data_IF_379105350041
#
_entry.id   IF_379105350041
#
_cell.length_a   1.000
_cell.length_b   1.000
_cell.length_c   1.000
_cell.angle_alpha   90.00
_cell.angle_beta   90.00
_cell.angle_gamma   90.00
#
_symmetry.space_group_name_H-M   'P 1'
#
loop_
_entity.id
_entity.type
_entity.pdbx_description
1 polymer ?
#
# COMPACT_ATOMS: atom_id res chain seq x y z
N UNK A 1 47.57 -14.19 -22.43
CA UNK A 1 47.31 -15.88 -21.29
C UNK A 1 47.04 -15.49 -20.24
N UNK A 2 45.04 -15.45 -19.82
CA UNK A 2 45.10 -16.70 -19.73
C UNK A 2 43.92 -16.21 -20.17
N UNK A 3 42.72 -16.48 -21.43
CA UNK A 3 41.61 -17.05 -21.28
C UNK A 3 40.99 -17.81 -22.73
N UNK A 4 41.36 -19.48 -21.96
CA UNK A 4 41.23 -20.37 -23.12
C UNK A 4 41.15 -21.82 -22.46
N UNK A 5 40.79 -22.21 -21.70
CA UNK A 5 40.48 -24.12 -21.41
C UNK A 5 39.44 -24.12 -20.47
N UNK A 6 37.97 -24.25 -21.06
CA UNK A 6 37.39 -25.20 -20.33
C UNK A 6 35.92 -24.97 -21.50
N UNK A 7 36.62 -25.76 -22.57
CA UNK A 7 35.73 -26.37 -23.71
C UNK A 7 36.37 -27.83 -23.79
N UNK A 8 35.31 -28.75 -23.98
CA UNK A 8 35.24 -30.24 -24.13
C UNK A 8 35.39 -31.39 -22.19
N UNK A 9 33.93 -31.25 -22.39
CA UNK A 9 33.56 -32.86 -22.35
C UNK A 9 31.97 -32.82 -22.11
N UNK A 10 31.63 -33.19 -23.52
CA UNK A 10 30.35 -34.33 -23.52
C UNK A 10 29.39 -34.27 -22.91
N UNK A 11 28.20 -33.49 -23.44
CA UNK A 11 27.38 -34.10 -24.71
C UNK A 11 27.32 -35.31 -24.29
N UNK A 12 26.35 -36.07 -24.39
CA UNK A 12 25.14 -37.42 -24.74
C UNK A 12 24.02 -37.02 -24.20
N UNK A 13 23.36 -37.18 -25.06
CA UNK A 13 21.49 -37.11 -25.20
C UNK A 13 20.95 -35.78 -25.17
N UNK A 14 20.52 -35.62 -26.52
CA UNK A 14 19.37 -35.13 -26.86
C UNK A 14 18.72 -35.96 -28.10
N UNK A 15 17.37 -36.08 -27.79
CA UNK A 15 16.38 -35.79 -29.07
C UNK A 15 15.75 -34.70 -29.13
N UNK A 16 15.87 -34.20 -29.86
CA UNK A 16 15.14 -33.93 -31.09
C UNK A 16 13.68 -33.40 -30.99
N UNK A 17 13.27 -32.49 -32.04
CA UNK A 17 12.15 -31.52 -32.29
C UNK A 17 11.12 -30.78 -31.14
N UNK A 18 10.48 -29.58 -31.62
CA UNK A 18 10.63 -28.61 -32.63
C UNK A 18 10.13 -27.46 -31.76
N UNK A 19 11.09 -26.79 -32.47
CA UNK A 19 10.60 -25.30 -33.50
C UNK A 19 10.35 -24.17 -33.41
N UNK A 20 10.15 -23.14 -32.53
CA UNK A 20 9.47 -22.31 -32.63
C UNK A 20 10.24 -20.36 -32.21
N UNK A 21 10.27 -19.65 -33.45
CA UNK A 21 10.20 -18.30 -32.63
C UNK A 21 12.00 -17.99 -32.46
N UNK A 22 12.40 -17.59 -33.50
CA UNK A 22 13.11 -15.92 -33.29
C UNK A 22 13.98 -15.58 -34.67
N UNK A 23 13.48 -14.78 -35.77
CA UNK A 23 13.89 -14.06 -36.09
C UNK A 23 12.85 -13.25 -37.52
N UNK A 24 13.03 -12.11 -37.02
CA UNK A 24 14.28 -10.77 -37.02
C UNK A 24 13.76 -9.46 -36.77
N UNK A 25 13.99 -9.03 -36.63
CA UNK A 25 13.42 -7.14 -36.48
C UNK A 25 14.27 -6.65 -37.39
N UNK A 26 13.65 -5.93 -38.67
CA UNK A 26 14.50 -5.02 -39.74
C UNK A 26 13.62 -4.48 -40.30
N UNK A 27 13.01 -3.16 -40.13
CA UNK A 27 13.16 -1.80 -41.00
C UNK A 27 12.57 -1.92 -42.41
N UNK A 28 11.33 -1.87 -42.82
CA UNK A 28 11.29 -0.04 -43.58
C UNK A 28 9.72 -0.49 -44.13
N UNK A 29 9.28 0.96 -44.14
CA UNK A 29 8.34 1.93 -45.14
C UNK A 29 7.48 1.18 -45.63
N UNK A 30 6.02 1.63 -45.62
CA UNK A 30 4.94 1.92 -46.83
C UNK A 30 4.64 1.05 -47.99
N UNK A 31 3.44 0.40 -47.49
CA UNK A 31 2.81 0.54 -48.78
C UNK A 31 0.97 -0.29 -48.24
N UNK A 32 -0.04 0.56 -48.40
CA UNK A 32 -1.30 0.19 -48.59
C UNK A 32 -1.54 -0.83 -49.89
N UNK A 33 -2.40 -1.89 -49.80
CA UNK A 33 -2.70 -2.90 -50.58
C UNK A 33 -3.22 -4.30 -49.69
N UNK A 34 -4.23 -5.47 -50.33
CA UNK A 34 -5.93 -4.45 -50.94
C UNK A 34 -6.80 -5.35 -50.09
N UNK A 35 -7.84 -5.54 -49.79
CA UNK A 35 -9.04 -6.12 -49.69
C UNK A 35 -9.44 -7.16 -50.89
N UNK A 36 -9.96 -8.29 -50.89
CA UNK A 36 -10.44 -9.39 -52.31
C UNK A 36 -11.04 -10.38 -51.42
N UNK A 37 -12.49 -10.30 -51.67
CA UNK A 37 -12.82 -11.62 -51.14
C UNK A 37 -13.40 -13.05 -52.01
N UNK A 38 -13.19 -13.79 -51.22
CA UNK A 38 -13.53 -15.16 -51.91
C UNK A 38 -13.96 -16.40 -50.65
N UNK A 39 -15.39 -16.64 -51.52
CA UNK A 39 -16.14 -17.41 -50.98
C UNK A 39 -15.78 -19.05 -51.27
N UNK A 40 -15.61 -19.81 -49.77
CA UNK A 40 -15.73 -21.27 -49.53
C UNK A 40 -15.54 -21.23 -48.36
N UNK A 41 -16.80 -22.28 -47.58
CA UNK A 41 -17.28 -23.17 -47.76
C UNK A 41 -18.59 -23.78 -47.03
N UNK A 42 -19.75 -23.70 -47.36
CA UNK A 42 -21.03 -23.66 -46.93
C UNK A 42 -21.29 -25.31 -46.14
N UNK A 43 -20.27 -25.80 -45.39
CA UNK A 43 -20.44 -27.48 -45.79
C UNK A 43 -19.95 -27.80 -43.79
N UNK A 44 -19.62 -26.61 -43.58
CA UNK A 44 -18.90 -27.28 -41.86
C UNK A 44 -19.66 -27.21 -40.79
N UNK A 45 -21.40 -26.23 -40.88
CA UNK A 45 -21.81 -26.61 -40.10
C UNK A 45 -23.22 -27.77 -39.64
N UNK A 46 -23.54 -28.53 -40.64
CA UNK A 46 -24.61 -29.99 -40.64
C UNK A 46 -24.10 -31.13 -40.00
N UNK A 47 -22.58 -31.39 -40.70
CA UNK A 47 -21.21 -32.17 -40.00
C UNK A 47 -20.84 -31.44 -38.27
N UNK A 48 -21.06 -30.65 -38.09
CA UNK A 48 -20.37 -29.99 -37.01
C UNK A 48 -21.25 -30.11 -35.70
N UNK A 49 -23.13 -30.25 -36.41
CA UNK A 49 -23.91 -30.49 -35.70
C UNK A 49 -24.23 -32.03 -35.44
N UNK A 50 -23.94 -32.86 -36.22
CA UNK A 50 -24.25 -34.31 -35.91
C UNK A 50 -23.03 -34.43 -35.04
N UNK A 51 -21.74 -34.28 -35.23
CA UNK A 51 -20.52 -34.28 -34.35
C UNK A 51 -21.73 -34.06 -33.15
N UNK A 52 -21.95 -32.54 -32.55
CA UNK A 52 -21.94 -32.64 -31.64
C UNK A 52 -23.11 -33.02 -30.73
N UNK A 53 -24.26 -33.71 -31.87
CA UNK A 53 -25.17 -34.37 -31.66
C UNK A 53 -24.89 -36.04 -30.60
N UNK A 54 -23.43 -36.58 -31.74
CA UNK A 54 -23.09 -37.59 -31.39
C UNK A 54 -22.50 -37.59 -30.03
N UNK A 55 -21.82 -36.35 -29.61
CA UNK A 55 -21.12 -36.52 -28.52
C UNK A 55 -21.81 -36.37 -27.35
N UNK A 56 -22.86 -35.87 -27.72
CA UNK A 56 -23.80 -35.92 -26.45
C UNK A 56 -24.53 -37.13 -26.08
N UNK A 57 -24.70 -38.07 -27.02
CA UNK A 57 -25.25 -39.41 -26.82
C UNK A 57 -24.28 -40.36 -26.00
N UNK A 58 -23.01 -40.35 -25.93
CA UNK A 58 -22.25 -41.78 -25.80
C UNK A 58 -22.05 -40.81 -24.09
N UNK A 59 -22.08 -40.03 -23.17
CA UNK A 59 -21.62 -39.95 -21.86
C UNK A 59 -23.67 -39.95 -21.26
N UNK A 60 -24.44 -40.82 -21.44
CA UNK A 60 -25.36 -40.94 -19.81
C UNK A 60 -24.67 -41.84 -19.10
N UNK A 61 -23.72 -40.97 -18.25
CA UNK A 61 -23.13 -41.72 -17.05
C UNK A 61 -24.24 -41.71 -15.98
N UNK A 62 -24.29 -42.99 -15.73
CA UNK A 62 -25.52 -44.00 -14.53
C UNK A 62 -25.11 -42.65 -13.58
N UNK A 63 -25.95 -41.86 -13.25
CA UNK A 63 -26.22 -40.32 -12.11
C UNK A 63 -26.34 -41.81 -11.00
N UNK A 64 -25.20 -42.12 -9.98
CA UNK A 64 -25.39 -42.87 -8.64
C UNK A 64 -25.74 -41.72 -7.72
N UNK A 65 -27.04 -41.82 -7.13
CA UNK A 65 -27.38 -40.94 -6.30
C UNK A 65 -26.82 -40.65 -5.09
N UNK A 66 -26.43 -39.45 -4.41
CA UNK A 66 -25.79 -39.31 -3.30
C UNK A 66 -26.63 -39.80 -2.38
N UNK A 67 -25.23 -40.14 -1.72
CA UNK A 67 -26.14 -40.67 -0.19
C UNK A 67 -26.07 -39.56 1.18
N UNK A 68 -27.19 -39.57 1.46
CA UNK A 68 -27.46 -38.48 2.39
C UNK A 68 -26.15 -38.00 3.69
N UNK A 69 -25.09 -39.31 4.14
CA UNK A 69 -24.27 -39.31 4.59
C UNK A 69 -22.91 -38.17 3.72
N UNK A 70 -22.70 -38.47 2.41
CA UNK A 70 -22.05 -37.69 1.19
C UNK A 70 -22.28 -36.28 1.58
N UNK A 71 -23.47 -35.85 1.50
CA UNK A 71 -23.86 -34.26 1.59
C UNK A 71 -23.44 -33.89 2.87
N UNK A 72 -23.57 -34.43 4.17
CA UNK A 72 -23.45 -34.40 5.41
C UNK A 72 -22.39 -34.09 5.93
N UNK A 73 -20.88 -34.67 5.12
CA UNK A 73 -19.82 -34.90 5.35
C UNK A 73 -19.26 -33.63 4.51
N UNK A 74 -19.44 -33.43 3.07
CA UNK A 74 -19.60 -31.96 2.18
C UNK A 74 -19.93 -30.73 2.86
N UNK A 75 -20.99 -30.81 3.73
CA UNK A 75 -21.10 -29.77 4.05
C UNK A 75 -20.33 -29.38 5.82
N UNK A 76 -19.88 -30.44 6.81
CA UNK A 76 -19.14 -30.52 7.49
C UNK A 76 -17.52 -29.49 7.05
N UNK A 77 -17.18 -30.14 5.77
CA UNK A 77 -15.63 -30.00 5.54
C UNK A 77 -15.49 -28.45 4.77
N UNK A 78 -17.13 -28.13 4.09
CA UNK A 78 -17.44 -26.51 3.63
C UNK A 78 -17.58 -25.85 4.75
N UNK A 79 -18.23 -25.80 5.91
CA UNK A 79 -18.24 -24.89 7.35
C UNK A 79 -16.72 -24.87 7.77
N UNK A 80 -15.77 -25.76 7.83
CA UNK A 80 -14.40 -25.58 7.98
C UNK A 80 -13.89 -24.67 7.71
N UNK A 81 -14.04 -24.97 6.30
CA UNK A 81 -13.08 -24.30 5.32
C UNK A 81 -13.66 -22.79 5.01
N UNK A 82 -15.08 -22.49 5.36
CA UNK A 82 -15.76 -21.06 5.78
C UNK A 82 -14.97 -20.25 6.57
N UNK A 83 -14.92 -21.00 7.53
CA UNK A 83 -14.62 -20.74 9.05
C UNK A 83 -12.81 -20.08 9.00
N UNK A 84 -12.23 -20.79 8.18
CA UNK A 84 -10.56 -20.34 7.51
C UNK A 84 -10.66 -19.44 6.88
N UNK A 85 -11.38 -19.11 6.02
CA UNK A 85 -11.73 -18.22 4.99
C UNK A 85 -11.97 -16.34 5.75
N UNK A 86 -13.05 -16.88 6.90
CA UNK A 86 -13.15 -15.73 7.66
C UNK A 86 -12.07 -15.22 8.14
N UNK A 87 -10.89 -15.91 9.04
CA UNK A 87 -10.30 -15.70 9.76
C UNK A 87 -8.86 -15.28 8.86
N UNK A 88 -8.64 -15.42 7.61
CA UNK A 88 -8.25 -14.95 6.71
C UNK A 88 -8.28 -13.45 6.21
N UNK A 89 -9.78 -13.16 6.00
CA UNK A 89 -10.87 -12.30 5.81
C UNK A 89 -10.40 -10.92 6.89
N UNK A 90 -10.32 -11.50 8.31
CA UNK A 90 -10.31 -10.62 9.74
C UNK A 90 -8.90 -9.84 9.68
N UNK A 91 -7.58 -10.37 9.17
CA UNK A 91 -6.08 -10.63 9.35
C UNK A 91 -5.59 -9.27 8.27
N UNK A 92 -6.77 -9.40 7.13
CA UNK A 92 -6.00 -8.93 5.64
C UNK A 92 -6.76 -7.50 6.41
N UNK A 93 -8.17 -7.37 6.61
CA UNK A 93 -8.53 -6.46 7.32
C UNK A 93 -7.42 -5.06 8.24
N UNK A 94 -7.46 -6.06 9.59
CA UNK A 94 -6.56 -5.73 10.47
C UNK A 94 -4.74 -5.11 9.78
N UNK A 95 -4.65 -5.60 9.07
CA UNK A 95 -3.18 -5.12 8.06
C UNK A 95 -3.45 -4.00 6.75
N UNK A 96 -4.12 -4.02 6.87
CA UNK A 96 -5.02 -3.04 5.64
C UNK A 96 -5.27 -1.60 6.50
N UNK A 97 -5.97 -1.78 7.48
CA UNK A 97 -6.28 -0.78 8.42
C UNK A 97 -4.60 -0.21 9.36
N UNK A 98 -3.59 -0.97 9.56
CA UNK A 98 -2.38 -0.67 9.86
C UNK A 98 -1.37 0.25 8.70
N UNK A 99 -1.42 -0.27 7.59
CA UNK A 99 -1.36 0.15 6.33
C UNK A 99 -1.84 1.64 6.08
N UNK A 100 -2.85 1.83 6.38
CA UNK A 100 -4.03 2.90 6.23
C UNK A 100 -3.54 4.15 7.39
N UNK A 101 -3.07 4.06 8.49
CA UNK A 101 -3.12 5.03 9.23
C UNK A 101 -1.38 5.85 9.31
N UNK A 102 -0.78 4.40 8.53
CA UNK A 102 1.03 4.92 8.00
C UNK A 102 1.39 5.60 7.11
N UNK A 103 -0.12 5.94 6.25
CA UNK A 103 -0.11 6.13 4.88
C UNK A 103 -0.11 7.54 5.46
N UNK A 104 -1.37 8.07 5.84
CA UNK A 104 -2.10 9.43 6.62
C UNK A 104 -0.94 9.58 7.79
N UNK A 105 -0.45 9.53 8.60
CA UNK A 105 0.74 9.29 9.09
C UNK A 105 2.32 10.36 8.18
N UNK A 106 1.99 9.67 7.05
CA UNK A 106 3.52 9.53 6.51
C UNK A 106 2.86 11.31 5.54
N UNK A 107 1.70 11.65 4.93
CA UNK A 107 0.73 12.30 4.42
C UNK A 107 1.05 13.97 5.44
N UNK A 108 0.82 13.46 6.69
CA UNK A 108 0.63 14.32 7.69
C UNK A 108 2.17 14.90 8.30
N UNK A 109 3.20 13.93 8.06
CA UNK A 109 4.92 14.46 8.01
C UNK A 109 5.52 15.00 6.98
N UNK A 110 4.97 15.10 5.57
CA UNK A 110 5.38 15.35 4.63
C UNK A 110 4.89 16.66 4.49
N UNK A 111 3.13 17.08 4.66
CA UNK A 111 2.42 18.49 4.99
C UNK A 111 3.20 19.57 5.79
N UNK A 112 3.74 19.26 6.96
CA UNK A 112 4.73 19.68 7.78
C UNK A 112 5.87 20.11 7.04
N UNK A 113 6.78 19.15 6.54
CA UNK A 113 8.07 19.56 5.99
C UNK A 113 7.67 21.11 4.92
N UNK A 114 6.64 20.32 4.25
CA UNK A 114 6.38 21.70 2.86
C UNK A 114 5.79 22.82 3.49
N UNK A 115 5.25 22.92 5.06
CA UNK A 115 5.09 24.32 5.50
C UNK A 115 6.39 24.47 5.83
N UNK A 116 7.60 23.83 6.50
CA UNK A 116 8.58 24.04 6.96
C UNK A 116 9.71 24.79 6.12
N UNK A 117 9.13 24.16 4.62
CA UNK A 117 10.53 24.68 3.38
C UNK A 117 9.71 25.49 2.57
N UNK A 118 8.37 26.37 3.43
CA UNK A 118 8.54 27.39 2.65
C UNK A 118 8.60 28.85 3.65
N UNK A 119 8.62 28.69 4.65
CA UNK A 119 8.98 29.31 6.06
C UNK A 119 10.60 29.18 5.75
N UNK A 120 11.38 29.18 5.10
CA UNK A 120 13.01 28.69 5.97
C UNK A 120 13.75 29.16 6.94
N UNK A 121 13.68 30.91 6.53
CA UNK A 121 13.81 31.51 7.85
C UNK A 121 13.58 31.47 9.13
N UNK A 122 12.93 31.20 9.57
CA UNK A 122 12.29 30.90 10.63
C UNK A 122 12.68 29.36 11.41
N UNK A 123 12.48 28.51 10.78
CA UNK A 123 13.09 26.58 10.90
C UNK A 123 14.74 26.52 10.62
N UNK A 124 15.29 27.63 9.91
CA UNK A 124 16.86 27.36 9.41
C UNK A 124 17.64 28.17 11.00
N UNK A 125 17.05 29.57 11.41
CA UNK A 125 17.68 30.05 12.26
C UNK A 125 17.61 30.21 13.79
N UNK A 126 15.97 29.73 13.74
CA UNK A 126 15.37 29.31 15.20
C UNK A 126 15.82 27.92 16.03
N UNK A 127 15.96 26.70 15.14
CA UNK A 127 16.36 25.22 15.34
C UNK A 127 15.16 24.80 16.43
N UNK A 128 13.94 25.25 16.07
CA UNK A 128 13.38 24.77 17.69
C UNK A 128 13.48 23.16 17.82
N UNK A 129 13.27 23.13 19.05
CA UNK A 129 12.83 21.28 19.25
C UNK A 129 12.04 21.57 20.08
N UNK A 130 10.45 20.38 19.93
CA UNK A 130 9.65 20.58 20.80
C UNK A 130 8.54 19.22 20.12
N UNK A 131 7.73 19.28 21.20
CA UNK A 131 6.51 18.12 21.16
C UNK A 131 5.82 18.27 21.36
N UNK A 132 4.50 17.41 20.21
CA UNK A 132 3.04 17.58 20.42
C UNK A 132 2.26 16.66 20.96
N UNK A 133 1.27 16.62 21.71
CA UNK A 133 0.67 15.80 21.87
C UNK A 133 -1.23 16.68 22.16
N UNK A 134 -2.15 15.59 22.24
CA UNK A 134 -3.50 15.97 22.81
C UNK A 134 -4.24 15.73 22.30
N UNK A 135 -5.51 16.16 21.77
CA UNK A 135 -6.70 15.76 21.07
C UNK A 135 -6.85 17.09 20.42
N UNK A 136 -7.01 16.51 18.89
CA UNK A 136 -7.23 17.50 17.98
C UNK A 136 -8.71 18.14 17.64
N UNK A 137 -8.55 19.53 17.19
CA UNK A 137 -9.68 20.19 17.04
C UNK A 137 -10.40 20.49 15.58
N UNK A 138 -11.76 20.45 15.08
CA UNK A 138 -11.77 21.03 13.50
C UNK A 138 -11.45 22.34 13.55
N UNK A 139 -10.87 23.26 14.35
CA UNK A 139 -10.77 24.46 14.26
C UNK A 139 -9.42 24.59 14.42
N UNK A 140 -9.01 26.08 14.01
CA UNK A 140 -7.64 26.82 14.22
C UNK A 140 -6.88 26.88 14.98
N UNK A 141 -7.57 26.59 16.48
CA UNK A 141 -7.52 26.78 18.02
C UNK A 141 -6.23 25.75 18.60
N UNK A 142 -4.99 26.16 19.16
CA UNK A 142 -4.46 25.66 19.86
C UNK A 142 -4.76 24.63 21.44
N UNK A 143 -7.14 25.11 20.84
CA UNK A 143 -6.85 24.32 22.17
C UNK A 143 -7.52 22.66 22.31
N UNK A 144 -7.19 22.13 23.08
CA UNK A 144 -6.53 20.57 23.40
C UNK A 144 -5.13 20.41 22.75
N UNK A 145 -4.50 21.00 22.27
CA UNK A 145 -2.96 20.89 21.92
C UNK A 145 -1.88 21.03 23.07
N UNK A 146 -0.96 20.16 23.49
CA UNK A 146 -0.33 20.59 24.66
C UNK A 146 1.35 20.41 23.76
N UNK A 147 1.75 21.35 23.98
CA UNK A 147 3.10 21.91 23.19
C UNK A 147 4.36 21.45 24.17
N UNK A 148 5.30 21.11 24.32
CA UNK A 148 6.40 21.03 25.58
C UNK A 148 7.21 21.03 24.73
N UNK A 149 8.85 22.09 25.05
CA UNK A 149 10.14 22.05 24.57
C UNK A 149 10.06 24.08 24.44
N UNK A 150 10.55 24.10 22.82
CA UNK A 150 10.56 25.46 22.48
C UNK A 150 9.82 25.31 20.87
N UNK A 151 8.59 25.56 21.07
CA UNK A 151 7.31 25.39 19.80
C UNK A 151 7.17 27.31 18.98
N UNK A 152 7.47 26.96 17.98
CA UNK A 152 6.42 27.92 17.70
C UNK A 152 5.42 28.16 18.07
N UNK A 153 4.49 29.36 18.61
CA UNK A 153 3.49 29.22 18.88
C UNK A 153 2.51 30.79 18.63
N UNK A 154 1.18 30.62 17.93
CA UNK A 154 0.59 31.87 17.41
C UNK A 154 -0.47 31.51 18.05
N UNK A 155 -1.30 32.59 18.80
CA UNK A 155 -3.17 31.89 19.36
C UNK A 155 -3.68 32.46 17.89
N UNK A 156 -3.19 33.50 17.15
CA UNK A 156 -4.25 34.33 16.13
C UNK A 156 -4.63 33.09 14.43
N UNK A 157 -5.12 34.08 14.07
CA UNK A 157 -5.13 33.05 12.99
C UNK A 157 -4.80 34.13 11.61
N UNK A 158 -3.99 33.16 11.09
CA UNK A 158 -3.44 33.67 9.18
C UNK A 158 -4.52 33.71 8.42
N UNK A 159 -5.26 33.50 8.54
CA UNK A 159 -6.50 32.81 7.47
C UNK A 159 -7.12 34.46 7.09
N UNK A 160 -7.70 35.66 7.41
CA UNK A 160 -7.94 36.59 7.09
C UNK A 160 -7.20 37.64 7.30
N UNK A 161 -6.14 37.13 8.65
CA UNK A 161 -5.11 38.42 8.75
C UNK A 161 -3.71 38.10 8.19
N UNK A 162 -2.76 38.79 7.63
CA UNK A 162 -1.85 38.49 7.11
C UNK A 162 -0.67 38.52 8.67
N UNK A 163 0.22 37.88 8.96
CA UNK A 163 0.78 36.93 9.75
C UNK A 163 2.27 38.15 10.23
N UNK A 164 2.57 38.55 11.57
CA UNK A 164 3.34 39.96 11.34
C UNK A 164 4.30 39.51 11.16
N UNK A 165 5.12 37.68 11.55
CA UNK A 165 6.24 37.50 11.60
C UNK A 165 5.92 36.11 10.88
N UNK A 166 7.73 35.57 10.52
CA UNK A 166 7.47 34.69 10.31
C UNK A 166 7.93 33.11 11.24
N UNK A 167 7.80 33.64 12.58
CA UNK A 167 7.48 32.80 13.60
C UNK A 167 6.08 32.83 14.20
N UNK A 168 4.80 33.90 13.49
CA UNK A 168 3.54 33.54 13.91
C UNK A 168 3.25 32.18 13.22
N UNK A 169 3.60 32.76 11.48
CA UNK A 169 3.86 31.62 10.20
C UNK A 169 3.76 30.64 11.16
N UNK A 170 5.25 30.09 10.89
CA UNK A 170 5.74 28.95 11.86
C UNK A 170 4.58 28.35 12.73
N UNK A 171 3.81 29.18 13.54
CA UNK A 171 3.22 29.03 14.85
C UNK A 171 2.17 28.39 14.45
N UNK A 172 1.16 29.10 13.05
CA UNK A 172 0.20 28.88 12.84
C UNK A 172 0.00 27.50 12.20
N UNK A 173 1.15 27.41 11.21
CA UNK A 173 1.30 26.45 10.11
C UNK A 173 1.36 25.20 11.04
N UNK A 174 1.68 24.81 12.16
CA UNK A 174 2.10 23.97 13.13
C UNK A 174 1.05 23.29 13.89
N UNK A 175 0.20 24.47 14.37
CA UNK A 175 -0.61 24.24 15.23
C UNK A 175 -2.08 23.69 13.88
N UNK A 176 -2.16 24.39 13.01
CA UNK A 176 -3.18 23.65 11.95
C UNK A 176 -2.67 22.23 11.51
N UNK A 177 -1.54 21.96 11.37
CA UNK A 177 -1.50 20.27 11.40
C UNK A 177 -1.66 19.74 12.23
N UNK A 178 -0.88 20.20 13.56
CA UNK A 178 -1.05 18.98 14.62
C UNK A 178 -2.53 18.85 15.10
N UNK A 179 -3.70 19.55 15.08
CA UNK A 179 -4.93 19.29 15.03
C UNK A 179 -5.53 18.39 13.93
N UNK A 180 -5.10 18.52 12.54
CA UNK A 180 -5.14 17.37 11.70
C UNK A 180 -4.30 16.26 11.97
N UNK A 181 -3.06 15.98 12.29
CA UNK A 181 -2.70 15.16 12.56
C UNK A 181 -3.29 14.33 13.44
N UNK A 182 -3.62 15.13 14.55
CA UNK A 182 -4.28 14.26 16.43
C UNK A 182 -5.73 13.66 15.94
N UNK A 183 -6.34 14.58 14.54
CA UNK A 183 -7.84 14.10 14.80
C UNK A 183 -7.88 12.81 13.54
N UNK A 184 -6.85 12.66 13.14
CA UNK A 184 -6.76 11.80 11.91
C UNK A 184 -6.20 10.34 12.76
N UNK A 185 -5.49 11.05 13.40
CA UNK A 185 -4.49 9.50 14.42
C UNK A 185 -4.95 9.89 16.07
N UNK A 186 -5.55 9.71 16.26
CA UNK A 186 -6.32 9.97 18.21
C UNK A 186 -5.00 9.36 18.62
N UNK A 187 -4.14 10.23 19.88
CA UNK A 187 -3.32 9.74 20.65
C UNK A 187 -2.08 9.68 19.83
N UNK A 188 -1.87 9.87 18.66
CA UNK A 188 -0.26 10.58 18.57
C UNK A 188 0.17 11.26 18.83
N UNK A 189 1.45 11.21 19.04
CA UNK A 189 2.99 11.62 19.51
C UNK A 189 3.40 12.48 18.53
N UNK A 190 3.95 13.76 18.58
CA UNK A 190 4.57 14.09 17.24
C UNK A 190 5.91 14.95 18.14
N UNK A 191 7.41 14.75 17.38
CA UNK A 191 8.40 15.25 17.62
C UNK A 191 9.52 15.66 16.95
N UNK A 192 9.45 17.02 16.65
CA UNK A 192 10.35 18.06 15.86
C UNK A 192 11.37 18.35 16.54
N UNK A 193 13.02 18.03 16.20
CA UNK A 193 13.70 18.46 16.00
C UNK A 193 14.63 19.21 14.87
N UNK A 194 15.05 20.22 14.87
CA UNK A 194 15.48 21.17 14.10
C UNK A 194 17.23 21.46 14.63
N UNK A 195 18.10 21.40 13.28
CA UNK A 195 19.52 21.90 13.55
C UNK A 195 19.74 22.59 12.54
N UNK A 196 20.91 24.11 13.45
CA UNK A 196 21.09 25.24 12.01
C UNK A 196 22.81 24.38 12.15
N UNK A 197 22.93 23.50 12.43
CA UNK A 197 24.46 22.93 12.22
C UNK A 197 24.55 21.79 10.74
N UNK A 198 25.09 22.41 10.26
CA UNK A 198 25.10 21.72 8.26
C UNK A 198 25.06 20.18 8.59
N UNK A 199 24.47 19.66 7.93
CA UNK A 199 23.11 20.41 7.03
C UNK A 199 21.94 20.82 8.47
N UNK A 200 21.56 22.27 7.28
CA UNK A 200 20.38 22.59 8.19
C UNK A 200 19.33 21.51 7.62
N UNK A 201 18.47 21.08 8.64
CA UNK A 201 17.28 20.47 8.55
C UNK A 201 16.35 20.03 10.16
N UNK A 202 15.24 19.78 9.63
CA UNK A 202 14.46 19.04 10.75
C UNK A 202 14.22 17.71 10.76
N UNK A 203 13.99 16.69 11.41
CA UNK A 203 13.50 15.86 11.56
C UNK A 203 12.39 15.82 12.41
N UNK A 204 11.50 15.15 11.64
CA UNK A 204 9.88 15.42 12.17
C UNK A 204 9.79 13.50 12.74
N UNK A 205 9.28 13.29 13.74
CA UNK A 205 9.17 11.80 14.36
C UNK A 205 7.64 11.70 14.57
N UNK A 206 6.88 10.74 14.29
CA UNK A 206 5.62 11.25 14.24
C UNK A 206 5.35 9.09 15.15
N UNK A 207 4.56 9.31 16.34
CA UNK A 207 4.50 8.26 17.18
C UNK A 207 3.27 7.62 17.13
N UNK A 208 2.27 6.37 17.13
CA UNK A 208 1.12 6.36 17.24
C UNK A 208 1.54 4.69 18.20
N UNK A 209 0.14 4.42 18.71
CA UNK A 209 -0.08 2.95 18.75
C UNK A 209 -1.01 2.30 18.22
N UNK A 210 -0.34 1.13 17.80
CA UNK A 210 -1.29 0.28 16.83
C UNK A 210 -2.17 -1.05 17.45
N UNK A 211 -3.50 -1.43 17.49
CA UNK A 211 -3.51 -2.50 18.49
C UNK A 211 -3.55 -4.02 17.20
N UNK A 212 -2.51 -4.42 17.72
CA UNK A 212 -2.42 -5.85 16.45
C UNK A 212 -3.05 -7.12 17.52
N UNK A 213 -3.59 -7.76 16.44
CA UNK A 213 -4.31 -9.08 17.12
C UNK A 213 -3.11 -10.06 17.40
N UNK A 214 -3.65 -10.50 18.57
CA UNK A 214 -2.47 -11.40 19.00
C UNK A 214 -3.00 -12.68 18.38
N UNK A 215 -1.83 -13.48 18.36
CA UNK A 215 -1.89 -14.55 17.62
C UNK A 215 -2.54 -15.89 18.22
N UNK A 216 -3.10 -16.28 17.26
CA UNK A 216 -4.47 -17.31 17.51
C UNK A 216 -4.29 -18.48 18.68
N UNK A 217 -2.63 -18.79 18.74
CA UNK A 217 -2.24 -19.71 19.25
C UNK A 217 -1.80 -19.57 20.90
N UNK A 218 -2.48 -18.59 21.25
CA UNK A 218 -2.16 -18.09 22.59
C UNK A 218 -3.40 -18.31 23.06
N UNK A 219 -3.65 -19.48 23.85
CA UNK A 219 -5.23 -19.82 24.59
C UNK A 219 -5.92 -18.33 25.71
N UNK A 220 -6.94 -18.23 24.96
CA UNK A 220 -7.67 -17.39 26.06
C UNK A 220 -6.71 -16.60 26.67
N UNK A 221 -6.00 -15.07 26.61
CA UNK A 221 -6.89 -13.70 26.69
C UNK A 221 -6.53 -13.01 25.52
N UNK A 222 -8.33 -12.19 25.61
CA UNK A 222 -8.30 -10.55 24.95
C UNK A 222 -7.12 -10.11 25.15
N UNK A 223 -5.60 -10.56 25.37
CA UNK A 223 -4.56 -9.55 25.34
C UNK A 223 -4.50 -9.04 23.76
N UNK A 224 -5.07 -7.65 23.37
CA UNK A 224 -5.04 -6.94 22.56
C UNK A 224 -3.41 -6.01 22.42
N UNK A 225 -2.22 -7.03 21.76
CA UNK A 225 -0.81 -6.19 22.03
C UNK A 225 -0.80 -5.11 21.70
N UNK A 226 -0.59 -3.96 22.07
CA UNK A 226 -0.48 -2.37 21.33
C UNK A 226 1.09 -2.21 21.39
N UNK A 227 1.21 -2.01 20.19
CA UNK A 227 2.42 -1.98 19.29
C UNK A 227 2.65 -0.59 19.04
N UNK A 228 3.86 0.02 19.79
CA UNK A 228 4.35 1.69 19.45
C UNK A 228 4.99 1.29 18.06
N UNK A 229 4.45 2.20 16.92
CA UNK A 229 4.70 2.40 15.82
C UNK A 229 5.59 4.06 15.60
N UNK A 230 6.12 4.15 14.86
CA UNK A 230 7.16 5.29 14.28
C UNK A 230 7.69 5.73 13.17
N UNK A 231 7.43 7.15 12.75
CA UNK A 231 7.41 7.11 11.41
C UNK A 231 8.18 8.38 11.97
N UNK A 232 9.85 8.76 11.36
CA UNK A 232 10.37 9.68 10.83
C UNK A 232 10.73 10.08 9.72
N UNK A 233 10.52 11.57 8.88
CA UNK A 233 11.46 12.00 7.86
C UNK A 233 12.10 13.29 8.31
N UNK A 234 13.14 13.39 7.69
CA UNK A 234 14.25 14.18 7.75
C UNK A 234 13.71 15.16 6.57
N UNK A 235 14.14 16.41 7.00
CA UNK A 235 13.95 17.47 5.45
C UNK A 235 15.23 17.94 5.90
N UNK A 236 15.71 19.16 4.33
CA UNK A 236 16.66 19.62 4.65
C UNK A 236 16.22 20.99 4.18
N UNK A 237 16.33 22.15 5.17
CA UNK A 237 16.09 23.52 4.54
C UNK A 237 16.87 24.28 4.08
#
# INVERSE_FOLDING_TARGET
MIKATLNKYHRRHQPCLSASLRSAVSIDSQSTFAVGPMACEQTGLVTAVILIQRCLNLASHRTRGFTLLEVLVALVILSIGLLGLAAMQASALSSTHGSQLESMVAIQARSLADAMSANPDYWANTSPTFTVTGTGSASDSSSGLTFTGSPPTYSGSCFNTICPTSADVAGYDVQLWANQLLLQVPGSKASIVCSASAPVGCSITITWTEKSAAAVNQGTTNASATTNMSYTLVNQI
#
